data_IF_934143389147
#
_entry.id   IF_934143389147
#
_cell.length_a   1.000
_cell.length_b   1.000
_cell.length_c   1.000
_cell.angle_alpha   90.00
_cell.angle_beta   90.00
_cell.angle_gamma   90.00
#
_symmetry.space_group_name_H-M   'P 1'
#
loop_
_entity.id
_entity.type
_entity.pdbx_description
1 polymer ?
#
# COMPACT_ATOMS: atom_id res chain seq x y z
N UNK A 1 28.05 1.33 -11.15
CA UNK A 1 27.09 0.80 -10.79
C UNK A 1 25.84 1.39 -11.59
N UNK A 2 25.61 0.67 -12.43
CA UNK A 2 24.07 1.17 -13.57
C UNK A 2 23.07 1.43 -12.58
N UNK A 3 22.41 2.89 -13.31
CA UNK A 3 21.42 3.24 -12.23
C UNK A 3 20.16 2.39 -12.80
N UNK A 4 19.61 2.44 -11.11
CA UNK A 4 18.29 0.95 -11.35
C UNK A 4 17.59 1.65 -12.33
N UNK A 5 16.89 0.85 -13.48
CA UNK A 5 15.78 0.96 -14.30
C UNK A 5 14.96 0.11 -14.03
N UNK A 6 13.80 0.61 -13.75
CA UNK A 6 11.99 -0.22 -14.21
C UNK A 6 11.82 -0.26 -15.31
N UNK A 7 11.60 -1.84 -14.85
CA UNK A 7 11.21 -2.49 -15.32
C UNK A 7 9.70 -2.87 -15.77
N UNK A 8 8.58 -2.94 -16.60
CA UNK A 8 7.45 -3.60 -16.40
C UNK A 8 7.69 -4.87 -17.07
N UNK A 9 6.51 -5.59 -16.05
CA UNK A 9 6.74 -7.22 -16.66
C UNK A 9 5.07 -7.18 -16.45
N UNK A 10 4.57 -8.51 -17.01
CA UNK A 10 2.91 -8.72 -16.56
C UNK A 10 3.34 -10.22 -15.97
N UNK A 11 2.23 -10.35 -15.10
CA UNK A 11 1.99 -11.58 -13.90
C UNK A 11 1.19 -12.11 -14.36
N UNK A 12 0.81 -13.14 -14.41
CA UNK A 12 -0.62 -13.91 -14.41
C UNK A 12 -0.86 -14.46 -12.46
N UNK A 13 -2.16 -13.39 -12.33
CA UNK A 13 -2.45 -13.68 -10.86
C UNK A 13 -4.03 -13.97 -10.92
N UNK A 14 -4.43 -15.27 -10.44
CA UNK A 14 -6.31 -15.57 -10.24
C UNK A 14 -6.18 -16.02 -12.03
N UNK A 15 -5.68 -16.16 -12.77
CA UNK A 15 -6.06 -15.65 -14.36
C UNK A 15 -6.05 -14.87 -14.97
N UNK A 16 -5.83 -13.48 -14.22
CA UNK A 16 -5.50 -12.20 -14.27
C UNK A 16 -4.41 -11.63 -15.00
N UNK A 17 -4.05 -10.61 -15.98
CA UNK A 17 -2.41 -10.50 -16.44
C UNK A 17 -2.75 -9.09 -15.41
N UNK A 18 -1.80 -9.24 -14.85
CA UNK A 18 -1.22 -7.77 -14.03
C UNK A 18 -0.02 -7.32 -14.25
N UNK A 19 -0.24 -6.30 -14.42
CA UNK A 19 1.19 -5.42 -14.83
C UNK A 19 1.81 -4.77 -13.46
N UNK A 20 3.01 -5.61 -13.65
CA UNK A 20 4.14 -5.12 -12.50
C UNK A 20 5.07 -4.30 -12.94
N UNK A 21 6.12 -3.26 -11.98
CA UNK A 21 6.84 -2.71 -12.15
C UNK A 21 8.33 -3.26 -11.58
N UNK A 22 9.21 -3.69 -11.81
CA UNK A 22 10.03 -4.60 -11.38
C UNK A 22 11.64 -3.88 -11.25
N UNK A 23 12.46 -3.49 -10.33
CA UNK A 23 13.72 -3.07 -9.92
C UNK A 23 14.09 -3.27 -9.23
N UNK A 24 15.74 -3.31 -8.59
CA UNK A 24 17.07 -3.81 -8.33
C UNK A 24 17.15 -5.67 -8.52
N UNK A 25 17.70 -5.83 -7.91
CA UNK A 25 18.30 -7.55 -8.17
C UNK A 25 19.06 -7.59 -6.74
N UNK A 26 19.27 -7.38 -5.73
CA UNK A 26 20.13 -7.30 -5.03
C UNK A 26 19.09 -7.36 -3.30
N UNK A 27 19.49 -7.37 -2.21
CA UNK A 27 19.03 -7.68 -1.00
C UNK A 27 17.58 -7.88 -0.65
N UNK A 28 16.78 -7.28 0.36
CA UNK A 28 15.52 -7.92 0.66
C UNK A 28 14.20 -7.43 -0.61
N UNK A 29 13.38 -8.41 -0.48
CA UNK A 29 12.34 -8.29 -1.12
C UNK A 29 11.47 -7.13 -0.78
N UNK A 30 10.63 -6.28 -1.42
CA UNK A 30 9.85 -4.92 -1.15
C UNK A 30 8.69 -5.14 -2.10
N UNK A 31 7.53 -5.28 -1.66
CA UNK A 31 5.72 -5.49 -2.33
C UNK A 31 5.39 -3.36 -2.03
N UNK A 32 5.25 -2.69 -3.33
CA UNK A 32 4.56 -1.49 -2.87
C UNK A 32 3.32 -1.57 -3.53
N UNK A 33 2.43 -1.43 -2.59
CA UNK A 33 0.87 -1.13 -2.56
C UNK A 33 0.23 -0.19 -2.53
N UNK A 34 -0.11 0.53 -3.73
CA UNK A 34 -0.89 1.67 -3.96
C UNK A 34 -1.88 1.79 -3.06
N UNK A 35 -2.70 3.12 -3.21
CA UNK A 35 -3.52 3.64 -2.31
C UNK A 35 -5.00 3.52 -3.47
N UNK A 36 -5.98 3.73 -3.08
CA UNK A 36 -7.76 3.55 -3.75
C UNK A 36 -7.15 4.54 -4.94
N UNK A 37 -7.87 4.39 -6.12
CA UNK A 37 -7.48 5.07 -7.31
C UNK A 37 -6.21 5.27 -8.15
N UNK A 38 -4.97 4.50 -7.30
CA UNK A 38 -3.56 4.87 -7.60
C UNK A 38 -3.32 3.67 -8.68
N UNK A 39 -2.23 3.46 -8.54
CA UNK A 39 -1.58 2.40 -9.45
C UNK A 39 0.21 2.27 -9.22
N UNK A 40 0.97 1.71 -9.53
CA UNK A 40 2.34 1.25 -10.02
C UNK A 40 3.01 2.48 -10.06
N UNK A 41 2.59 3.39 -10.63
CA UNK A 41 2.99 5.10 -11.33
C UNK A 41 3.24 5.70 -9.45
N UNK A 42 2.74 5.40 -8.97
CA UNK A 42 2.80 6.35 -8.19
C UNK A 42 3.72 5.93 -6.87
N UNK A 43 4.65 5.16 -6.88
CA UNK A 43 5.82 4.57 -6.50
C UNK A 43 6.93 5.07 -7.45
N UNK A 44 7.03 5.69 -8.87
CA UNK A 44 8.24 5.88 -9.72
C UNK A 44 9.58 6.14 -8.90
N UNK A 45 9.17 7.08 -8.51
CA UNK A 45 10.58 7.78 -7.80
C UNK A 45 11.29 6.94 -6.29
N UNK A 46 10.11 6.07 -5.04
CA UNK A 46 10.12 5.98 -4.30
C UNK A 46 11.27 4.67 -4.48
N UNK A 47 10.62 3.76 -6.08
CA UNK A 47 10.82 2.57 -6.29
C UNK A 47 12.52 2.81 -7.09
N UNK A 48 12.90 3.91 -7.65
CA UNK A 48 14.10 4.21 -8.44
C UNK A 48 15.44 4.54 -6.94
N UNK A 49 14.77 4.56 -5.82
CA UNK A 49 15.31 4.93 -4.89
C UNK A 49 15.88 3.78 -3.63
N UNK A 50 14.63 3.08 -3.59
CA UNK A 50 14.65 1.75 -2.79
C UNK A 50 15.11 0.39 -3.57
N UNK A 51 15.14 0.43 -4.93
CA UNK A 51 15.67 -0.68 -6.19
C UNK A 51 17.58 -0.36 -6.13
N UNK A 52 18.08 0.85 -5.20
CA UNK A 52 19.57 0.50 -5.23
C UNK A 52 20.26 -0.37 -4.30
N UNK A 53 19.08 -1.24 -3.35
CA UNK A 53 19.68 -1.62 -2.15
C UNK A 53 18.37 -2.62 -1.79
N UNK A 54 17.89 -2.81 -2.74
CA UNK A 54 16.34 -3.90 -2.23
C UNK A 54 15.69 -4.07 -3.87
N UNK A 55 15.24 -5.65 -4.00
CA UNK A 55 14.15 -6.04 -4.20
C UNK A 55 12.78 -5.66 -5.01
N UNK A 56 12.46 -4.85 -5.86
CA UNK A 56 11.27 -3.86 -5.67
C UNK A 56 10.26 -4.31 -6.47
N UNK A 57 9.18 -4.80 -5.60
CA UNK A 57 7.96 -4.92 -6.96
C UNK A 57 6.55 -3.75 -6.73
N UNK A 58 6.12 -3.04 -7.70
CA UNK A 58 4.99 -2.75 -7.58
C UNK A 58 4.04 -2.88 -8.46
N UNK A 59 3.13 -3.75 -7.91
CA UNK A 59 1.88 -3.76 -8.84
C UNK A 59 0.81 -2.62 -9.43
N UNK A 60 0.03 -2.77 -10.32
CA UNK A 60 -1.17 -2.23 -10.55
C UNK A 60 -2.06 -3.63 -9.21
N UNK A 61 -2.77 -3.39 -8.53
CA UNK A 61 -3.68 -3.55 -7.59
C UNK A 61 -4.77 -3.85 -8.48
N UNK A 62 -5.39 -5.25 -8.10
CA UNK A 62 -6.78 -5.49 -8.96
C UNK A 62 -7.66 -5.09 -8.86
N UNK A 63 -8.16 -4.51 -9.90
CA UNK A 63 -9.31 -3.43 -10.17
C UNK A 63 -9.13 -2.13 -10.19
N UNK A 64 -7.87 -1.76 -9.94
CA UNK A 64 -7.09 -0.45 -10.40
C UNK A 64 -6.06 -0.42 -11.30
N UNK A 65 -6.13 0.87 -11.66
CA UNK A 65 -4.66 1.01 -13.03
C UNK A 65 -5.42 0.52 -14.05
N UNK A 66 -4.25 -0.25 -14.91
CA UNK A 66 -4.53 -1.33 -15.76
C UNK A 66 -4.34 -2.36 -16.12
N UNK A 67 -4.62 -3.12 -13.98
CA UNK A 67 -5.19 -4.38 -13.90
C UNK A 67 -6.34 -4.57 -14.60
N UNK A 68 -6.49 -5.82 -14.78
CA UNK A 68 -7.87 -6.06 -15.30
C UNK A 68 -8.92 -6.40 -14.32
N UNK A 69 -9.97 -5.80 -14.49
CA UNK A 69 -11.52 -5.46 -13.75
C UNK A 69 -12.34 -6.77 -13.66
N UNK A 70 -12.26 -7.32 -12.71
CA UNK A 70 -13.53 -8.47 -12.63
C UNK A 70 -15.35 -8.02 -12.05
N UNK A 71 -16.53 -8.70 -12.63
CA UNK A 71 -17.80 -7.85 -11.83
C UNK A 71 -18.08 -8.52 -10.27
N UNK A 72 -17.14 -8.13 -9.32
CA UNK A 72 -16.75 -8.67 -8.23
C UNK A 72 -16.49 -7.43 -7.47
N UNK A 73 -17.31 -7.67 -6.23
CA UNK A 73 -17.73 -6.79 -4.88
C UNK A 73 -16.28 -7.12 -4.16
N UNK A 74 -15.47 -6.30 -4.40
CA UNK A 74 -13.96 -6.13 -3.98
C UNK A 74 -14.14 -6.31 -2.49
N UNK A 75 -13.54 -6.77 -1.41
CA UNK A 75 -13.40 -7.01 -0.06
C UNK A 75 -11.71 -6.76 0.21
N UNK A 76 -11.49 -6.77 1.69
CA UNK A 76 -10.27 -7.12 2.23
C UNK A 76 -9.71 -8.09 1.77
N UNK A 77 -10.53 -9.36 1.97
CA UNK A 77 -9.82 -10.92 1.69
C UNK A 77 -9.57 -10.98 -0.09
N UNK A 78 -10.18 -9.99 -0.53
CA UNK A 78 -10.16 -10.55 -2.35
C UNK A 78 -8.29 -9.56 -2.56
N UNK A 79 -8.28 -9.08 -2.15
CA UNK A 79 -6.91 -7.72 -2.15
C UNK A 79 -6.13 -8.45 -1.65
N UNK A 80 -6.50 -9.16 -0.26
CA UNK A 80 -5.23 -9.64 0.82
C UNK A 80 -4.53 -11.19 -0.37
N UNK A 81 -5.86 -11.72 -0.70
CA UNK A 81 -5.38 -13.01 -1.16
C UNK A 81 -4.98 -12.77 -3.05
N UNK A 82 -5.43 -11.62 -3.38
CA UNK A 82 -4.60 -11.45 -4.57
C UNK A 82 -2.99 -10.93 -4.51
N UNK A 83 -2.82 -10.01 -3.28
CA UNK A 83 -1.09 -9.70 -2.81
C UNK A 83 -0.57 -11.36 -2.48
N UNK A 84 -1.05 -12.62 -2.25
CA UNK A 84 -0.52 -13.85 -1.59
C UNK A 84 -0.55 -14.54 -3.14
N UNK A 85 -1.00 -14.66 -3.83
CA UNK A 85 -0.79 -14.88 -5.25
C UNK A 85 0.13 -14.27 -6.08
N UNK A 86 -0.25 -13.31 -5.89
CA UNK A 86 1.30 -12.09 -6.63
C UNK A 86 2.69 -13.01 -6.21
N UNK A 87 2.95 -12.92 -4.93
CA UNK A 87 4.27 -13.66 -4.11
C UNK A 87 4.24 -15.25 -4.54
N UNK A 88 3.18 -15.60 -4.49
CA UNK A 88 3.36 -17.04 -5.15
C UNK A 88 3.67 -17.23 -6.58
N UNK A 89 3.20 -16.65 -7.56
CA UNK A 89 3.70 -16.04 -9.17
C UNK A 89 4.75 -15.40 -9.24
N UNK A 90 5.24 -14.93 -8.44
CA UNK A 90 6.71 -14.18 -8.54
C UNK A 90 7.59 -15.19 -8.11
N UNK A 91 7.47 -16.01 -7.18
CA UNK A 91 8.71 -17.05 -6.25
C UNK A 91 9.00 -16.00 -5.04
N UNK A 92 8.17 -15.28 -4.34
CA UNK A 92 8.43 -14.23 -3.59
C UNK A 92 8.00 -15.33 -1.92
N UNK A 93 8.85 -15.59 -1.33
CA UNK A 93 8.76 -16.33 0.19
C UNK A 93 8.95 -15.08 1.01
N UNK A 94 9.64 -14.51 1.19
CA UNK A 94 9.53 -13.83 1.90
C UNK A 94 9.92 -11.80 1.50
N UNK A 95 8.98 -10.88 2.05
CA UNK A 95 8.81 -9.83 2.03
C UNK A 95 8.76 -8.50 3.06
N UNK A 96 9.22 -7.36 2.79
CA UNK A 96 8.69 -6.52 3.05
C UNK A 96 7.81 -5.82 2.33
N UNK A 97 6.64 -5.50 3.24
CA UNK A 97 5.26 -4.76 2.68
C UNK A 97 5.36 -3.24 2.92
N UNK A 98 4.99 -2.47 2.00
CA UNK A 98 5.13 -0.88 1.60
C UNK A 98 3.28 -0.43 1.44
N UNK A 99 2.56 -0.03 2.20
CA UNK A 99 1.17 0.06 1.52
C UNK A 99 0.95 1.93 1.93
N UNK A 100 0.35 2.19 0.82
CA UNK A 100 -0.35 3.67 0.74
C UNK A 100 -1.75 3.10 1.09
N UNK A 101 -2.35 4.04 2.69
CA UNK A 101 -3.76 4.17 2.28
C UNK A 101 -4.65 2.84 1.97
N UNK A 102 -5.46 2.25 1.16
CA UNK A 102 -5.92 0.90 1.11
C UNK A 102 -4.90 0.14 0.59
N UNK A 103 -3.75 0.26 0.08
CA UNK A 103 -2.49 -0.73 0.07
C UNK A 103 -2.04 -0.75 1.31
N UNK A 104 -1.76 0.13 2.16
CA UNK A 104 -1.78 0.10 3.89
C UNK A 104 -2.39 -1.22 4.26
N UNK A 105 -4.11 -0.96 3.88
CA UNK A 105 -4.80 -2.21 4.71
C UNK A 105 -4.46 -3.40 3.95
N UNK A 106 -4.78 -3.46 3.07
CA UNK A 106 -4.10 -4.66 2.37
C UNK A 106 -3.19 -5.49 3.08
N UNK A 107 -1.68 -4.50 2.62
CA UNK A 107 -0.90 -4.85 3.68
C UNK A 107 -0.46 -5.51 5.22
N UNK A 108 -1.45 -5.30 5.90
CA UNK A 108 -2.30 -5.25 7.65
C UNK A 108 -2.94 -6.77 7.28
N UNK A 109 -3.44 -6.78 6.02
CA UNK A 109 -4.34 -8.04 6.31
C UNK A 109 -3.24 -9.17 5.62
N UNK A 110 -2.93 -9.19 4.68
CA UNK A 110 -1.59 -9.73 4.28
C UNK A 110 -0.91 -10.33 5.65
N UNK A 111 -0.21 -9.32 6.60
CA UNK A 111 0.73 -9.60 7.77
C UNK A 111 0.18 -10.45 8.31
N UNK A 112 -0.99 -10.37 8.66
CA UNK A 112 -1.67 -11.27 10.04
C UNK A 112 -2.59 -12.66 8.89
N UNK A 113 -2.02 -13.15 8.04
CA UNK A 113 -2.67 -13.91 7.75
C UNK A 113 -1.28 -14.97 7.04
N UNK A 114 -0.17 -14.32 6.93
CA UNK A 114 1.48 -14.85 6.49
C UNK A 114 1.88 -13.83 7.53
N UNK A 115 2.21 -14.60 8.85
CA UNK A 115 2.95 -13.17 9.65
C UNK A 115 4.27 -13.85 9.58
N UNK A 116 5.14 -15.17 9.10
CA UNK A 116 6.30 -15.56 9.39
C UNK A 116 6.71 -15.45 7.63
N UNK A 117 6.15 -14.74 6.67
CA UNK A 117 6.77 -14.29 5.44
C UNK A 117 6.19 -12.69 4.83
N UNK A 118 5.86 -12.02 5.98
CA UNK A 118 5.97 -10.57 6.30
C UNK A 118 7.01 -9.97 7.00
N UNK A 119 8.19 -9.38 6.19
CA UNK A 119 8.98 -9.49 7.51
C UNK A 119 9.23 -7.91 7.92
N UNK A 120 8.78 -6.74 7.25
CA UNK A 120 8.57 -5.77 7.84
C UNK A 120 7.90 -5.13 7.28
N UNK A 121 6.75 -3.86 8.25
CA UNK A 121 5.34 -3.32 7.26
C UNK A 121 6.15 -1.98 7.38
N UNK A 122 5.98 -0.85 6.11
CA UNK A 122 5.84 0.26 6.54
C UNK A 122 4.61 0.89 5.64
N UNK A 123 3.61 1.70 6.85
CA UNK A 123 2.32 2.08 6.39
C UNK A 123 2.10 3.91 6.39
N UNK A 124 1.92 3.57 5.18
CA UNK A 124 1.28 5.48 4.87
C UNK A 124 0.12 5.77 4.75
N UNK A 125 -0.52 6.46 5.92
CA UNK A 125 -1.65 6.78 6.35
C UNK A 125 -2.68 5.38 6.04
N UNK A 126 -2.66 4.23 6.78
CA UNK A 126 -3.37 3.36 5.77
C UNK A 126 -4.62 3.40 6.97
N UNK A 127 -6.03 3.22 6.00
CA UNK A 127 -6.90 3.22 5.90
C UNK A 127 -7.21 1.70 7.25
N UNK A 128 -8.21 1.45 8.16
CA UNK A 128 -8.25 0.88 8.93
C UNK A 128 -8.48 1.65 10.71
N UNK A 129 -7.83 2.33 10.84
CA UNK A 129 -7.72 3.10 12.22
C UNK A 129 -8.45 3.88 12.76
N UNK A 130 -9.59 3.91 12.10
CA UNK A 130 -10.75 5.16 12.31
C UNK A 130 -11.84 5.27 10.72
N UNK A 131 -12.63 6.27 10.99
CA UNK A 131 -13.49 6.20 9.84
C UNK A 131 -12.89 7.40 9.53
N UNK A 132 -13.19 7.28 7.72
CA UNK A 132 -12.73 8.70 6.79
C UNK A 132 -13.50 10.06 7.66
N UNK A 133 -12.67 11.23 7.40
CA UNK A 133 -12.53 12.40 8.51
C UNK A 133 -14.01 12.74 7.14
N UNK A 134 -14.68 13.63 7.68
CA UNK A 134 -15.95 14.48 6.73
C UNK A 134 -15.86 14.86 6.02
N UNK A 135 -14.18 16.32 6.04
CA UNK A 135 -13.51 16.65 4.44
C UNK A 135 -13.05 15.49 3.47
N UNK A 136 -12.31 14.64 4.26
CA UNK A 136 -11.79 13.37 2.88
C UNK A 136 -13.01 12.60 2.56
N UNK A 137 -14.13 12.49 3.41
CA UNK A 137 -15.28 11.80 2.57
C UNK A 137 -16.36 12.89 1.60
N UNK A 138 -16.15 14.20 1.89
CA UNK A 138 -16.33 14.97 0.58
C UNK A 138 -15.81 14.77 -0.44
N UNK A 139 -14.16 15.25 -0.47
CA UNK A 139 -13.36 15.09 -1.46
C UNK A 139 -13.32 13.74 -2.03
N UNK A 140 -13.46 12.45 -1.63
CA UNK A 140 -13.53 11.22 -2.13
C UNK A 140 -15.07 11.08 -3.13
N UNK A 141 -15.92 11.40 -2.62
CA UNK A 141 -17.12 11.39 -3.14
C UNK A 141 -17.53 12.71 -4.10
N UNK A 142 -16.78 13.74 -4.53
CA UNK A 142 -16.59 14.22 -5.50
C UNK A 142 -16.20 13.92 -6.26
N UNK A 143 -14.79 13.65 -5.93
CA UNK A 143 -13.68 12.99 -6.97
C UNK A 143 -14.28 11.75 -7.72
N UNK A 144 -14.74 10.76 -7.23
CA UNK A 144 -15.78 9.78 -7.12
C UNK A 144 -16.91 9.72 -7.79
N UNK A 145 -18.08 10.91 -7.81
CA UNK A 145 -19.19 11.60 -8.99
C UNK A 145 -18.38 12.21 -9.97
N UNK A 146 -17.37 12.79 -10.37
CA UNK A 146 -16.89 13.57 -11.21
C UNK A 146 -16.24 12.36 -12.06
N UNK A 147 -15.28 10.80 -11.48
CA UNK A 147 -14.95 9.99 -12.58
C UNK A 147 -16.16 9.48 -13.14
N UNK A 148 -17.30 9.00 -12.33
CA UNK A 148 -18.34 8.61 -12.89
C UNK A 148 -18.69 9.22 -13.75
N UNK A 149 -19.11 10.28 -13.77
CA UNK A 149 -19.88 11.30 -14.99
C UNK A 149 -18.53 12.00 -15.99
N UNK A 150 -17.27 11.96 -15.94
CA UNK A 150 -16.82 11.90 -16.92
C UNK A 150 -16.60 10.63 -18.09
N UNK A 151 -17.39 9.63 -17.98
CA UNK A 151 -16.94 8.46 -18.23
C UNK A 151 -15.90 7.97 -18.46
N UNK A 152 -14.79 8.50 -17.54
CA UNK A 152 -13.25 8.37 -17.56
C UNK A 152 -13.56 6.62 -16.90
N UNK A 153 -14.68 5.96 -16.54
CA UNK A 153 -15.55 5.01 -16.23
C UNK A 153 -16.49 4.22 -16.74
N UNK A 154 -15.78 3.09 -17.33
CA UNK A 154 -16.17 1.71 -16.94
C UNK A 154 -15.38 1.13 -15.83
N UNK A 155 -14.48 1.91 -14.99
CA UNK A 155 -13.29 1.36 -14.29
C UNK A 155 -13.16 1.72 -12.34
N UNK A 156 -14.00 1.69 -11.91
CA UNK A 156 -13.87 1.25 -10.56
C UNK A 156 -14.75 0.06 -9.72
N UNK A 157 -13.68 -0.29 -9.20
CA UNK A 157 -14.01 -1.99 -8.40
C UNK A 157 -15.70 -0.99 -7.56
N UNK A 158 -16.27 -2.54 -7.74
CA UNK A 158 -17.30 -2.43 -6.21
C UNK A 158 -17.09 -2.33 -5.06
N UNK A 159 -16.59 -1.73 -4.12
CA UNK A 159 -15.94 -1.94 -3.08
C UNK A 159 -16.85 -2.08 -1.65
N UNK A 160 -16.57 -3.15 -1.28
CA UNK A 160 -17.23 -3.16 0.11
C UNK A 160 -16.25 -3.37 1.31
N UNK A 161 -15.59 -2.61 2.04
CA UNK A 161 -14.86 -1.86 2.90
C UNK A 161 -15.17 -0.92 3.61
N UNK A 162 -15.49 -1.87 4.87
CA UNK A 162 -16.02 -1.43 6.36
C UNK A 162 -14.45 -0.13 6.60
N UNK A 163 -14.14 1.19 6.46
CA UNK A 163 -12.88 1.79 6.63
C UNK A 163 -12.38 1.64 7.98
N UNK A 164 -13.06 1.14 9.37
CA UNK A 164 -12.43 1.05 10.68
C UNK A 164 -12.69 -0.75 10.99
N UNK A 165 -13.54 -1.73 10.09
CA UNK A 165 -13.32 -3.11 10.98
C UNK A 165 -12.15 -3.51 10.47
N UNK A 166 -11.80 -4.74 11.65
CA UNK A 166 -10.98 -5.58 11.64
C UNK A 166 -11.30 -6.41 12.49
N UNK A 167 -10.89 -7.90 12.15
CA UNK A 167 -12.00 -9.03 12.70
C UNK A 167 -10.62 -9.15 14.11
N UNK A 168 -11.46 -9.21 14.82
CA UNK A 168 -10.84 -9.57 16.94
C UNK A 168 -9.63 -10.53 16.62
N UNK A 169 -8.60 -10.01 17.08
CA UNK A 169 -7.63 -10.55 16.96
C UNK A 169 -7.09 -10.60 16.03
N UNK A 170 -7.23 -9.78 14.99
CA UNK A 170 -6.18 -9.28 14.09
C UNK A 170 -5.18 -8.34 13.87
N UNK A 171 -4.89 -7.77 15.15
CA UNK A 171 -3.83 -7.03 14.97
C UNK A 171 -2.39 -7.95 16.21
N UNK A 172 -2.85 -8.93 17.18
CA UNK A 172 -2.03 -9.84 17.45
C UNK A 172 -1.60 -10.82 17.18
N UNK A 173 -1.84 -11.06 15.56
CA UNK A 173 -0.66 -11.38 14.43
C UNK A 173 -0.15 -10.85 13.77
N UNK A 174 -0.26 -9.83 14.32
CA UNK A 174 1.13 -8.80 13.63
C UNK A 174 2.12 -8.47 14.20
N UNK A 175 3.59 -9.20 14.07
CA UNK A 175 4.66 -8.38 15.18
C UNK A 175 5.68 -7.69 14.13
N UNK A 176 5.64 -7.85 13.31
CA UNK A 176 6.17 -7.39 12.33
C UNK A 176 6.95 -5.67 12.63
N UNK A 177 8.42 -5.73 12.67
CA UNK A 177 8.43 -4.03 13.04
C UNK A 177 7.97 -3.59 11.87
N UNK A 178 7.03 -2.21 12.06
CA UNK A 178 6.27 -1.54 11.70
C UNK A 178 6.32 0.03 11.87
N UNK A 179 7.20 1.09 10.41
CA UNK A 179 6.99 2.39 10.61
C UNK A 179 5.85 2.87 9.85
N UNK A 180 5.05 4.15 10.89
CA UNK A 180 3.82 4.64 10.36
C UNK A 180 4.30 5.79 10.13
N UNK A 181 3.96 6.35 8.71
CA UNK A 181 3.99 7.83 8.03
C UNK A 181 2.68 8.09 8.09
N UNK A 182 2.36 9.49 8.71
CA UNK A 182 1.51 10.21 8.68
C UNK A 182 1.47 11.74 8.40
N UNK A 183 1.19 12.42 6.76
CA UNK A 183 0.50 13.82 7.11
C UNK A 183 -0.02 14.21 8.06
N UNK A 184 0.32 15.32 8.93
CA UNK A 184 -0.13 16.70 9.94
C UNK A 184 -1.29 17.07 9.45
N UNK A 185 -1.82 17.19 8.03
CA UNK A 185 -2.94 17.49 7.53
C UNK A 185 -3.51 17.17 6.77
N UNK A 186 -3.23 15.26 7.01
CA UNK A 186 -3.72 14.45 6.23
C UNK A 186 -5.53 15.15 6.20
N UNK A 187 -6.65 14.75 5.42
CA UNK A 187 -8.01 15.45 5.14
C UNK A 187 -8.92 14.11 4.81
N UNK A 188 -8.10 12.89 4.80
CA UNK A 188 -8.60 11.59 4.75
C UNK A 188 -8.54 10.93 5.93
N UNK A 189 -7.71 10.50 6.71
CA UNK A 189 -7.44 10.15 7.43
C UNK A 189 -6.26 10.91 9.06
N UNK A 190 -6.91 11.68 9.56
CA UNK A 190 -6.62 12.58 10.51
C UNK A 190 -5.44 12.10 11.41
N UNK A 191 -4.13 12.75 11.37
CA UNK A 191 -3.07 12.21 12.18
C UNK A 191 -3.04 11.25 13.65
N UNK A 192 -4.50 11.89 14.28
CA UNK A 192 -5.09 11.06 15.54
C UNK A 192 -5.17 9.78 15.15
N UNK A 193 -5.38 9.08 13.54
CA UNK A 193 -5.65 7.86 13.30
C UNK A 193 -4.01 7.40 13.73
N UNK A 194 -2.92 7.89 13.17
CA UNK A 194 -1.79 7.54 13.35
C UNK A 194 -1.37 7.23 14.97
N UNK A 195 -1.80 7.93 15.72
CA UNK A 195 -1.41 7.71 17.12
C UNK A 195 -2.43 6.16 17.63
N UNK A 196 -3.78 5.94 17.08
CA UNK A 196 -4.48 4.80 17.43
C UNK A 196 -3.60 3.94 16.99
N UNK A 197 -2.99 4.17 15.75
CA UNK A 197 -2.54 2.81 15.15
C UNK A 197 -0.74 2.27 15.51
N UNK A 198 -0.32 3.31 15.90
CA UNK A 198 0.84 3.17 17.33
C UNK A 198 0.43 2.46 18.52
N UNK A 199 -0.71 2.86 18.99
CA UNK A 199 -1.51 2.54 20.32
C UNK A 199 -1.80 1.12 19.99
N UNK A 200 -2.18 0.17 18.87
CA UNK A 200 -2.69 -0.36 18.44
C UNK A 200 -1.64 -1.87 18.27
N UNK A 201 -0.80 -1.55 17.61
CA UNK A 201 -0.11 -2.45 16.98
C UNK A 201 1.63 -2.72 17.93
N UNK A 202 2.35 -3.79 18.28
CA UNK A 202 2.89 -4.22 19.36
C UNK A 202 4.64 -3.30 19.36
N UNK A 203 5.02 -3.81 17.86
CA UNK A 203 6.27 -3.04 17.41
C UNK A 203 6.40 -1.95 16.04
N UNK A 204 5.89 -0.35 16.73
CA UNK A 204 5.86 0.15 15.67
C UNK A 204 6.28 1.50 15.94
N UNK A 205 6.79 2.26 14.69
CA UNK A 205 7.44 3.94 15.67
C UNK A 205 6.28 3.98 14.41
N UNK A 206 5.91 5.35 14.60
CA UNK A 206 5.96 6.79 13.99
C UNK A 206 6.07 7.92 13.61
N UNK A 207 5.93 8.17 12.44
CA UNK A 207 6.59 9.37 11.82
C UNK A 207 5.56 10.42 10.86
N UNK A 208 5.92 11.92 11.73
CA UNK A 208 4.84 12.62 11.36
C UNK A 208 5.27 13.69 10.51
N UNK A 209 5.06 13.96 9.43
CA UNK A 209 5.20 14.88 8.31
C UNK A 209 4.69 16.36 8.34
N UNK A 210 5.22 17.55 8.85
CA UNK A 210 4.83 18.29 9.06
C UNK A 210 4.24 19.19 8.15
N UNK A 211 3.71 19.98 7.56
CA UNK A 211 2.53 20.18 7.02
C UNK A 211 1.99 19.16 5.45
N UNK A 212 2.31 17.95 5.70
CA UNK A 212 2.35 17.36 4.39
C UNK A 212 0.40 16.49 4.85
N UNK A 213 -0.08 16.17 3.13
CA UNK A 213 -1.33 15.94 3.22
C UNK A 213 -1.51 14.23 3.33
N UNK A 214 -2.69 13.66 2.48
CA UNK A 214 -2.38 12.15 2.47
C UNK A 214 -1.27 11.75 1.73
N UNK A 215 -1.24 11.95 0.74
CA UNK A 215 -0.25 11.31 -0.89
C UNK A 215 1.21 11.51 -0.54
N UNK A 216 1.57 11.17 0.69
CA UNK A 216 2.66 11.08 1.79
C UNK A 216 4.39 10.09 0.06
N UNK A 217 3.72 9.57 -0.98
CA UNK A 217 4.57 8.71 -2.05
C UNK A 217 4.42 9.50 -3.07
N UNK A 218 4.04 10.50 -3.47
CA UNK A 218 3.82 11.20 -4.54
C UNK A 218 3.87 13.03 -4.08
N UNK A 219 3.61 13.46 -3.13
CA UNK A 219 3.90 14.80 -2.87
C UNK A 219 5.53 14.59 -2.33
N UNK A 220 6.15 13.84 -1.75
CA UNK A 220 7.37 13.80 -0.71
C UNK A 220 8.24 12.86 -1.00
N UNK A 221 8.42 12.12 -2.44
CA UNK A 221 8.64 10.85 -2.65
C UNK A 221 10.24 10.60 -1.92
N UNK A 222 10.98 11.58 -2.37
CA UNK A 222 12.22 11.33 -1.95
C UNK A 222 12.80 11.31 -0.66
N UNK A 223 12.02 12.26 0.23
CA UNK A 223 11.65 12.16 1.82
C UNK A 223 11.37 10.71 2.75
N UNK A 224 10.24 10.69 1.78
CA UNK A 224 9.57 9.41 1.97
C UNK A 224 10.24 7.84 1.73
N UNK A 225 10.85 7.87 0.49
CA UNK A 225 11.89 6.78 0.35
C UNK A 225 13.40 6.99 1.18
N UNK A 226 13.81 7.48 1.65
CA UNK A 226 14.63 7.84 2.65
C UNK A 226 14.30 7.61 3.87
N UNK A 227 12.83 7.61 4.30
CA UNK A 227 12.68 7.05 5.52
C UNK A 227 12.64 5.34 5.89
N UNK A 228 11.61 5.31 4.71
CA UNK A 228 11.78 3.26 3.85
C UNK A 228 13.54 2.78 4.36
N UNK A 229 13.57 3.57 3.40
CA UNK A 229 15.63 3.22 3.35
C UNK A 229 16.04 2.91 4.81
N UNK A 230 15.94 3.92 5.73
CA UNK A 230 16.32 3.93 6.81
C UNK A 230 16.27 2.80 7.42
N UNK A 231 14.53 2.37 7.75
CA UNK A 231 13.87 1.74 8.62
C UNK A 231 14.27 0.17 7.90
N UNK A 232 15.14 0.06 6.70
CA UNK A 232 14.21 -1.30 6.47
C UNK A 232 16.11 -1.96 6.42
N UNK A 233 17.10 -0.83 6.62
CA UNK A 233 19.10 -0.91 6.59
C UNK A 233 18.80 -1.18 8.08
N UNK A 234 17.95 -0.69 8.66
CA UNK A 234 18.44 -1.17 10.54
C UNK A 234 18.00 -2.65 10.47
N UNK A 235 18.63 -3.36 11.22
CA UNK A 235 18.81 -4.70 11.43
C UNK A 235 18.80 -5.00 12.96
#
# INVERSE_FOLDING_TARGET
MTSPVIQETHVMVQGLEIPVWQAGNQGETVILLHGAGGSRRDWAVVMLMLSQRFRVYAPDVIGFGQSPRSDVTYTVDIFRDFVIDLMAALGIHETALIGHSLGGRISLAVAAALPDRVTRLVLAAPMGFGPVAPVGHIIATTVWAFYKAARLTPRYPKMALDPGAYESGTFEKIRQPTLLLWGSRDLYFPKSHGWRALATLTDAQLKIYNGAGHSLPIAYPAHFASDIHAFLADR
#
